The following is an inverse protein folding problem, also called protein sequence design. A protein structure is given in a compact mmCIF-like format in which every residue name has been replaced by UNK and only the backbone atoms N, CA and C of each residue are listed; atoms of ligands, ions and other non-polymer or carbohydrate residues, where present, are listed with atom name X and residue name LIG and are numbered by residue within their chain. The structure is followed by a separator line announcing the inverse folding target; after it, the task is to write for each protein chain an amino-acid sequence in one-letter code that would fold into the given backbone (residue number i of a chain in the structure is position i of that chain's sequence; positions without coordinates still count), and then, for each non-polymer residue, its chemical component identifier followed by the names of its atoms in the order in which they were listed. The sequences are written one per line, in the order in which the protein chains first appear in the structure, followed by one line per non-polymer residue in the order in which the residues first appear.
data_IF_393445452310
#
_entry.id   IF_393445452310
#
_cell.length_a   1.000
_cell.length_b   1.000
_cell.length_c   1.000
_cell.angle_alpha   90.00
_cell.angle_beta   90.00
_cell.angle_gamma   90.00
#
_symmetry.space_group_name_H-M   'P 1'
#
loop_
_entity.id
_entity.type
_entity.pdbx_description
1 polymer ?
#
# COMPACT_ATOMS: atom_id res chain seq x y z
N UNK A 1 22.66 20.01 7.93
CA UNK A 1 22.42 19.57 9.11
C UNK A 1 22.84 17.93 9.30
N UNK A 2 24.28 17.39 9.69
CA UNK A 2 24.71 16.28 10.51
C UNK A 2 23.97 15.36 11.21
N UNK A 3 22.91 14.86 10.28
CA UNK A 3 22.18 13.68 11.03
C UNK A 3 22.74 12.70 10.34
N UNK A 4 22.93 10.70 12.05
CA UNK A 4 23.21 9.93 11.28
C UNK A 4 21.94 9.36 10.06
N UNK A 5 23.12 8.60 8.91
CA UNK A 5 22.30 8.17 7.90
C UNK A 5 21.43 6.75 8.71
N UNK A 6 20.84 6.77 8.17
CA UNK A 6 20.07 5.22 8.45
C UNK A 6 20.19 4.44 6.81
N UNK A 7 19.94 3.10 6.83
CA UNK A 7 19.88 2.15 5.98
C UNK A 7 18.83 1.29 6.70
N UNK A 8 18.51 0.49 5.29
CA UNK A 8 17.40 -0.99 5.34
C UNK A 8 18.54 -1.39 5.51
N UNK A 9 18.38 -2.75 6.56
CA UNK A 9 19.11 -3.43 6.93
C UNK A 9 18.52 -5.40 6.28
N UNK A 10 17.39 -5.31 6.16
CA UNK A 10 16.81 -6.37 5.87
C UNK A 10 15.72 -6.32 4.70
N UNK A 11 15.74 -7.02 3.81
CA UNK A 11 14.49 -7.17 2.86
C UNK A 11 13.35 -8.30 3.05
N UNK A 12 12.65 -8.34 3.06
CA UNK A 12 11.48 -9.40 2.41
C UNK A 12 11.29 -9.79 0.95
N UNK A 13 10.37 -10.91 0.66
CA UNK A 13 9.64 -11.25 -0.33
C UNK A 13 8.94 -9.83 -1.27
N UNK A 14 8.80 -9.56 -2.44
CA UNK A 14 8.44 -8.70 -3.06
C UNK A 14 6.85 -9.00 -3.65
N UNK A 15 5.97 -8.53 -3.38
CA UNK A 15 4.52 -9.28 -3.94
C UNK A 15 4.46 -8.15 -4.89
N UNK A 16 4.25 -8.62 -5.85
CA UNK A 16 3.65 -7.66 -7.09
C UNK A 16 2.38 -8.47 -7.53
N UNK A 17 1.98 -9.34 -6.82
CA UNK A 17 0.55 -9.80 -7.31
C UNK A 17 -0.35 -9.90 -6.68
N UNK A 18 -1.51 -9.59 -6.18
CA UNK A 18 -2.54 -9.26 -5.67
C UNK A 18 -4.01 -8.77 -6.03
N UNK A 19 -5.30 -9.87 -6.15
CA UNK A 19 -6.36 -9.48 -6.38
C UNK A 19 -6.57 -8.65 -5.66
N UNK A 20 -7.91 -7.46 -6.02
CA UNK A 20 -8.71 -6.74 -5.52
C UNK A 20 -9.56 -7.13 -6.20
N UNK A 21 -10.53 -7.14 -5.24
CA UNK A 21 -12.05 -7.10 -5.00
C UNK A 21 -12.59 -6.18 -5.09
N UNK A 22 -13.89 -5.89 -5.41
CA UNK A 22 -14.41 -5.02 -5.65
C UNK A 22 -15.99 -4.80 -5.99
N UNK A 23 -17.16 -5.05 -5.00
CA UNK A 23 -18.70 -5.00 -5.20
C UNK A 23 -18.80 -3.75 -6.08
N UNK A 24 -19.41 -4.11 -7.17
CA UNK A 24 -20.24 -3.19 -8.59
C UNK A 24 -21.73 -3.35 -7.76
N UNK A 25 -22.29 -2.18 -7.25
CA UNK A 25 -23.60 -2.35 -7.00
C UNK A 25 -24.86 -1.87 -8.42
N UNK A 26 -24.31 -1.66 -9.59
CA UNK A 26 -24.89 -1.36 -10.41
C UNK A 26 -25.08 -2.79 -11.30
N UNK A 27 -24.33 -4.13 -11.08
CA UNK A 27 -24.75 -5.12 -11.72
C UNK A 27 -25.32 -5.85 -10.75
N UNK A 28 -24.74 -5.92 -9.21
CA UNK A 28 -24.62 -7.00 -8.53
C UNK A 28 -23.88 -8.06 -8.11
N UNK A 29 -22.62 -7.18 -9.40
CA UNK A 29 -21.34 -8.20 -9.08
C UNK A 29 -20.26 -8.00 -8.30
N UNK A 30 -19.46 -9.00 -7.90
CA UNK A 30 -18.45 -8.97 -7.59
C UNK A 30 -16.67 -8.95 -8.87
N UNK A 31 -16.31 -7.82 -8.92
CA UNK A 31 -15.15 -7.51 -10.16
C UNK A 31 -13.64 -7.98 -8.84
N UNK A 32 -13.20 -8.39 -10.00
CA UNK A 32 -11.82 -8.79 -9.71
C UNK A 32 -10.84 -7.85 -10.60
N UNK A 33 -10.07 -7.88 -9.99
CA UNK A 33 -8.60 -7.24 -10.68
C UNK A 33 -7.41 -7.06 -10.04
N UNK A 34 -6.38 -7.64 -10.46
CA UNK A 34 -4.83 -7.53 -10.24
C UNK A 34 -4.27 -6.19 -9.68
N UNK A 35 -4.35 -6.35 -8.31
CA UNK A 35 -3.06 -5.26 -7.79
C UNK A 35 -4.06 -3.66 -7.87
N UNK A 36 -5.22 -4.14 -8.16
CA UNK A 36 -5.98 -2.90 -7.32
C UNK A 36 -7.51 -3.24 -7.17
N UNK A 37 -8.30 -2.23 -6.36
CA UNK A 37 -9.41 -1.97 -5.91
C UNK A 37 -10.31 -0.94 -7.14
N UNK A 38 -11.35 -1.90 -7.86
CA UNK A 38 -12.18 -0.75 -8.41
C UNK A 38 -13.58 -1.49 -8.82
N UNK A 39 -14.68 -0.69 -8.14
CA UNK A 39 -15.63 -1.10 -8.16
C UNK A 39 -16.54 -0.57 -9.74
N UNK A 40 -15.57 -0.86 -10.90
CA UNK A 40 -15.97 -0.44 -12.52
C UNK A 40 -15.59 -1.28 -13.38
N UNK A 41 -16.44 -2.20 -14.61
CA UNK A 41 -15.91 -3.28 -14.66
C UNK A 41 -15.29 -1.86 -16.46
N UNK A 42 -13.97 -1.84 -16.08
CA UNK A 42 -12.80 -1.57 -17.19
C UNK A 42 -13.13 -2.30 -18.45
N UNK A 43 -12.86 -1.52 -19.37
CA UNK A 43 -13.01 -2.19 -20.58
C UNK A 43 -11.81 -3.38 -20.45
N UNK A 44 -11.88 -5.13 -21.29
CA UNK A 44 -11.25 -5.64 -21.63
C UNK A 44 -9.56 -4.82 -22.06
N UNK A 45 -9.85 -4.45 -22.97
CA UNK A 45 -8.40 -3.30 -23.17
C UNK A 45 -7.33 -2.63 -22.41
N UNK A 46 -8.31 -2.54 -21.42
CA UNK A 46 -7.43 -1.89 -20.27
C UNK A 46 -6.90 -2.82 -18.91
N UNK A 47 -7.17 -3.84 -19.26
CA UNK A 47 -6.50 -4.92 -18.49
C UNK A 47 -4.68 -5.19 -18.67
N UNK A 48 -4.26 -5.06 -19.37
CA UNK A 48 -2.82 -5.34 -19.78
C UNK A 48 -1.78 -3.88 -19.60
N UNK A 49 -1.45 -3.93 -18.71
CA UNK A 49 -0.17 -2.95 -18.30
C UNK A 49 0.23 -2.09 -19.60
N UNK A 50 -0.05 -1.53 -20.08
CA UNK A 50 0.50 -0.10 -21.27
C UNK A 50 0.23 1.21 -20.52
N UNK A 51 0.92 1.93 -20.73
CA UNK A 51 0.81 3.79 -21.02
C UNK A 51 -0.15 4.24 -20.13
N UNK A 52 -1.59 3.75 -20.98
CA UNK A 52 -2.96 4.12 -21.32
C UNK A 52 -3.40 3.62 -19.44
N UNK A 53 -3.03 2.45 -19.18
CA UNK A 53 -3.21 1.70 -17.97
C UNK A 53 -2.43 2.82 -16.44
N UNK A 54 -1.82 2.99 -16.44
CA UNK A 54 -1.14 4.07 -15.42
C UNK A 54 -1.72 4.77 -14.96
N UNK A 55 -2.54 5.93 -16.60
CA UNK A 55 -3.26 7.48 -15.98
C UNK A 55 -4.34 6.59 -15.29
N UNK A 56 -5.53 5.20 -15.78
CA UNK A 56 -6.19 4.74 -15.08
C UNK A 56 -6.08 4.40 -13.60
N UNK A 57 -4.98 3.76 -13.35
CA UNK A 57 -4.60 3.06 -12.18
C UNK A 57 -4.10 4.75 -11.18
N UNK A 58 -3.90 5.40 -11.65
CA UNK A 58 -3.34 6.56 -10.64
C UNK A 58 -4.26 7.11 -10.20
N UNK A 59 -5.69 7.63 -10.82
CA UNK A 59 -6.64 7.76 -9.85
C UNK A 59 -7.26 6.83 -9.04
N UNK A 60 -6.63 5.66 -8.47
CA UNK A 60 -7.23 4.91 -7.57
C UNK A 60 -6.21 5.10 -6.30
N UNK A 61 -6.76 4.76 -5.40
CA UNK A 61 -5.69 5.38 -3.53
C UNK A 61 -4.99 3.62 -4.12
N UNK A 62 -6.28 2.49 -3.78
CA UNK A 62 -5.63 1.04 -3.54
C UNK A 62 -5.21 0.79 -5.15
N UNK A 63 -4.08 1.35 -5.87
CA UNK A 63 -3.28 0.60 -7.43
C UNK A 63 -2.23 0.20 -6.42
N UNK A 64 -1.78 -0.92 -6.96
CA UNK A 64 -0.37 -1.30 -6.46
C UNK A 64 0.69 -1.80 -7.49
N UNK A 65 1.94 -1.18 -7.31
CA UNK A 65 2.65 -1.66 -8.06
C UNK A 65 3.59 -2.75 -7.58
N UNK A 66 4.08 -2.73 -6.17
CA UNK A 66 4.82 -3.92 -5.37
C UNK A 66 4.10 -3.04 -3.85
N UNK A 67 4.32 -4.29 -3.03
CA UNK A 67 5.04 -4.33 -1.58
C UNK A 67 5.86 -4.75 -1.24
N UNK A 68 6.57 -4.68 -0.28
CA UNK A 68 8.01 -5.48 0.58
C UNK A 68 8.17 -4.89 1.68
N UNK A 69 8.19 -5.88 2.63
CA UNK A 69 8.54 -5.59 4.12
C UNK A 69 10.25 -5.15 3.66
N UNK A 70 10.75 -4.37 4.31
CA UNK A 70 12.10 -3.91 4.72
C UNK A 70 12.31 -3.40 6.37
N UNK A 71 13.58 -3.85 6.81
CA UNK A 71 13.86 -3.25 8.18
C UNK A 71 14.51 -1.93 8.39
N UNK A 72 14.40 -1.51 9.45
CA UNK A 72 15.21 -0.05 9.46
C UNK A 72 14.83 0.19 10.97
N UNK A 73 15.89 0.70 11.22
CA UNK A 73 16.90 1.42 12.87
C UNK A 73 16.78 2.79 13.06
N UNK A 74 15.91 3.67 13.69
CA UNK A 74 15.49 5.13 13.47
C UNK A 74 15.98 5.18 14.87
N UNK A 75 16.85 6.18 15.62
CA UNK A 75 17.19 6.71 16.89
C UNK A 75 17.26 5.18 17.59
N UNK A 76 18.09 4.12 17.22
CA UNK A 76 18.23 2.67 18.16
C UNK A 76 16.80 2.00 17.98
N UNK A 77 15.82 2.64 17.59
CA UNK A 77 14.49 1.93 17.53
C UNK A 77 13.88 1.36 16.59
N UNK A 78 14.01 -0.26 16.34
CA UNK A 78 13.47 -1.43 15.06
C UNK A 78 12.33 -0.58 14.75
N UNK A 79 11.90 -0.93 13.49
CA UNK A 79 10.50 -0.42 12.55
C UNK A 79 10.67 -1.79 11.17
N UNK A 80 9.58 -2.34 10.92
CA UNK A 80 9.48 -2.92 10.14
C UNK A 80 8.71 -1.82 9.05
N UNK A 81 9.27 -1.85 7.65
CA UNK A 81 8.44 -0.74 6.78
C UNK A 81 8.09 -1.11 5.54
N UNK A 82 6.99 -1.41 5.53
CA UNK A 82 5.79 -1.74 4.81
C UNK A 82 6.53 -0.78 3.24
N UNK A 83 7.26 -0.97 2.42
CA UNK A 83 7.26 0.12 1.15
C UNK A 83 6.21 -0.77 -0.33
N UNK A 84 5.42 0.73 0.02
CA UNK A 84 3.83 0.01 -0.94
C UNK A 84 4.52 1.66 -2.40
N UNK A 85 4.89 0.63 -3.50
CA UNK A 85 5.11 1.44 -4.43
C UNK A 85 3.65 1.11 -5.59
N UNK A 86 3.34 2.35 -5.97
CA UNK A 86 1.95 2.62 -6.30
C UNK A 86 2.06 3.83 -7.75
N UNK A 87 1.62 3.78 -8.35
CA UNK A 87 0.83 4.85 -9.55
C UNK A 87 0.06 6.06 -8.87
N UNK A 88 0.53 7.12 -8.98
CA UNK A 88 -0.14 8.52 -8.44
C UNK A 88 -0.65 9.82 -9.80
N UNK A 89 -1.41 10.49 -10.16
CA UNK A 89 -1.24 11.18 -11.19
C UNK A 89 -2.34 12.98 -10.65
N UNK A 90 -2.00 13.46 -11.04
CA UNK A 90 -2.94 14.59 -11.14
C UNK A 90 -3.01 15.37 -12.65
N UNK A 91 -3.95 16.04 -13.08
CA UNK A 91 -3.73 17.00 -13.79
C UNK A 91 -2.81 18.39 -13.77
N UNK A 92 -2.00 18.26 -14.81
CA UNK A 92 -1.27 19.61 -14.53
C UNK A 92 -1.85 21.02 -14.79
N UNK A 93 -1.49 22.11 -14.02
CA UNK A 93 -2.13 23.03 -13.83
C UNK A 93 -1.40 23.93 -14.58
N UNK A 94 -1.94 25.26 -15.43
CA UNK A 94 -3.72 25.40 -15.60
C UNK A 94 -4.91 24.56 -16.10
N UNK A 95 -4.29 23.36 -16.96
CA UNK A 95 -4.64 22.94 -17.87
C UNK A 95 -5.81 21.78 -17.41
N UNK A 96 -6.70 21.96 -16.53
CA UNK A 96 -7.52 21.16 -15.82
C UNK A 96 -8.46 20.22 -16.63
N UNK A 97 -8.18 18.75 -16.60
CA UNK A 97 -9.13 18.08 -17.68
C UNK A 97 -8.46 17.11 -19.15
N UNK A 98 -7.17 18.44 -18.93
CA UNK A 98 -6.39 17.77 -20.57
C UNK A 98 -5.36 17.27 -20.45
N UNK A 99 -4.66 17.60 -19.72
CA UNK A 99 -3.32 17.62 -19.40
C UNK A 99 -3.00 16.11 -17.81
N UNK A 100 -3.60 15.25 -18.09
CA UNK A 100 -3.13 14.05 -16.89
C UNK A 100 -2.16 13.32 -16.91
N UNK A 101 -1.22 13.92 -15.86
CA UNK A 101 0.45 13.42 -15.91
C UNK A 101 0.11 12.11 -14.35
N UNK A 102 0.55 11.42 -14.66
CA UNK A 102 0.95 10.19 -13.97
C UNK A 102 2.53 9.49 -13.35
N UNK A 103 2.81 9.13 -11.58
CA UNK A 103 4.19 9.04 -11.86
C UNK A 103 4.00 7.65 -10.96
N UNK A 104 5.26 7.43 -10.01
CA UNK A 104 5.21 6.65 -9.46
C UNK A 104 5.26 7.02 -8.09
N UNK A 105 4.58 7.00 -6.86
CA UNK A 105 4.69 6.84 -5.47
C UNK A 105 5.19 5.95 -4.63
N UNK A 106 6.11 6.41 -3.49
CA UNK A 106 5.84 5.57 -2.75
C UNK A 106 5.85 5.86 -1.06
N UNK A 107 5.02 4.55 -0.47
CA UNK A 107 4.19 5.29 0.68
C UNK A 107 5.00 3.99 1.31
N UNK A 108 5.88 4.40 2.86
CA UNK A 108 5.85 3.61 3.82
C UNK A 108 5.41 3.38 5.07
N UNK A 109 4.71 2.27 4.74
CA UNK A 109 3.97 1.92 6.49
C UNK A 109 4.79 2.00 7.32
N UNK A 110 4.67 2.76 8.84
CA UNK A 110 5.82 2.17 10.02
C UNK A 110 5.27 0.87 10.76
N UNK A 111 5.74 0.29 10.82
CA UNK A 111 4.82 -1.34 11.92
C UNK A 111 6.12 -1.59 13.03
N UNK A 112 5.23 -1.12 14.44
CA UNK A 112 6.76 -1.73 15.18
C UNK A 112 6.54 -3.10 15.80
N UNK A 113 7.25 -3.77 16.66
CA UNK A 113 7.07 -5.33 16.89
C UNK A 113 6.07 -5.54 17.25
N UNK A 114 5.37 -4.86 17.97
CA UNK A 114 4.16 -5.61 18.45
C UNK A 114 3.04 -5.74 17.11
N UNK A 115 3.01 -4.28 16.17
CA UNK A 115 1.83 -4.22 15.31
C UNK A 115 2.52 -6.03 14.43
N UNK A 116 3.84 -6.51 14.14
CA UNK A 116 4.21 -7.34 13.08
C UNK A 116 3.46 -8.72 14.56
N UNK A 117 3.65 -8.73 15.30
CA UNK A 117 3.09 -10.00 16.81
C UNK A 117 1.41 -9.82 16.24
N UNK A 118 1.13 -9.08 15.48
CA UNK A 118 -0.26 -8.98 15.15
C UNK A 118 -0.72 -9.61 14.04
N UNK A 119 -0.28 -9.27 13.19
CA UNK A 119 -0.09 -9.59 11.56
C UNK A 119 0.28 -10.81 11.59
N UNK A 120 1.15 -11.29 12.52
CA UNK A 120 1.72 -12.86 12.61
C UNK A 120 0.80 -13.93 12.89
N UNK A 121 -0.13 -12.61 13.78
CA UNK A 121 -1.13 -13.74 14.28
C UNK A 121 -2.37 -13.31 13.98
N UNK A 122 -3.17 -13.18 13.08
CA UNK A 122 -4.80 -13.10 12.40
C UNK A 122 -5.10 -13.48 12.32
N UNK A 123 -6.25 -13.35 12.94
CA UNK A 123 -8.14 -13.83 13.66
C UNK A 123 -8.72 -13.66 12.08
N UNK A 124 -9.88 -14.31 12.04
CA UNK A 124 -10.90 -14.11 11.13
C UNK A 124 -11.96 -12.55 10.99
N UNK A 125 -11.46 -12.17 12.75
CA UNK A 125 -11.81 -10.68 12.71
C UNK A 125 -11.25 -9.56 12.21
N UNK A 126 -12.03 -8.41 11.62
CA UNK A 126 -10.78 -7.47 10.91
C UNK A 126 -10.29 -6.49 11.46
N UNK A 127 -9.25 -6.35 11.81
CA UNK A 127 -8.28 -5.53 12.66
C UNK A 127 -8.08 -4.10 12.09
N UNK A 128 -7.68 -3.40 12.38
CA UNK A 128 -7.26 -1.91 11.87
C UNK A 128 -5.98 -1.11 12.74
N UNK A 129 -4.90 -1.37 12.03
CA UNK A 129 -3.73 -0.53 12.51
C UNK A 129 -3.48 0.86 11.94
N UNK A 130 -3.47 1.45 13.05
CA UNK A 130 -3.25 3.43 12.52
C UNK A 130 -1.48 3.68 12.57
N UNK A 131 -1.08 3.57 10.85
CA UNK A 131 0.43 2.97 11.02
C UNK A 131 0.95 4.85 10.49
N UNK A 132 2.39 5.26 11.18
CA UNK A 132 3.05 5.82 10.33
C UNK A 132 3.14 6.28 8.55
N UNK A 133 3.28 6.80 8.13
CA UNK A 133 3.18 7.06 6.78
C UNK A 133 3.55 7.95 5.78
N UNK A 134 5.43 7.95 6.17
CA UNK A 134 6.06 8.57 5.22
C UNK A 134 6.17 8.42 3.71
N UNK A 135 5.98 9.32 2.65
CA UNK A 135 5.68 9.42 1.41
C UNK A 135 6.55 9.93 0.91
N UNK A 136 7.06 9.45 -0.42
CA UNK A 136 8.33 9.99 -1.38
C UNK A 136 7.78 10.48 -2.56
N UNK A 137 7.60 11.32 -2.95
CA UNK A 137 6.60 11.77 -4.51
C UNK A 137 7.89 11.83 -5.00
N UNK A 138 7.38 12.70 -6.37
CA UNK A 138 8.02 12.28 -7.92
C UNK A 138 9.39 13.43 -7.68
N UNK A 139 8.63 14.71 -6.71
CA UNK A 139 9.81 15.85 -7.04
C UNK A 139 10.97 15.22 -5.50
N UNK A 140 10.81 14.37 -5.24
CA UNK A 140 11.89 14.00 -4.20
C UNK A 140 12.22 12.57 -4.53
N UNK A 141 12.18 12.41 -6.25
CA UNK A 141 13.01 10.90 -6.93
C UNK A 141 14.54 10.69 -6.37
N UNK A 142 15.35 12.09 -6.73
CA UNK A 142 16.89 11.88 -6.28
C UNK A 142 16.73 11.97 -4.42
N UNK A 143 16.42 12.07 -3.67
CA UNK A 143 16.46 11.61 -2.22
C UNK A 143 16.26 10.46 -1.91
N UNK A 144 17.04 9.94 -1.36
CA UNK A 144 17.12 8.30 -1.15
C UNK A 144 15.66 8.05 0.17
N UNK A 145 15.27 7.00 -0.01
CA UNK A 145 14.03 6.31 0.52
C UNK A 145 13.99 6.39 2.42
N UNK A 146 15.42 6.20 2.78
CA UNK A 146 15.64 6.28 4.00
C UNK A 146 15.81 7.86 4.54
N UNK A 147 16.04 9.00 3.54
CA UNK A 147 16.40 9.89 4.11
C UNK A 147 14.41 10.68 4.49
N UNK A 148 13.81 10.31 3.57
CA UNK A 148 12.27 11.00 3.39
C UNK A 148 11.37 9.92 4.74
N UNK A 149 12.14 8.82 5.03
CA UNK A 149 11.21 8.26 6.37
C UNK A 149 12.11 8.65 7.36
N UNK A 150 13.06 9.29 7.73
CA UNK A 150 13.73 10.24 8.68
C UNK A 150 12.99 11.25 8.71
N UNK A 151 13.09 12.11 7.74
CA UNK A 151 12.77 13.56 7.98
C UNK A 151 11.09 13.34 8.48
N UNK A 152 10.19 12.74 7.66
CA UNK A 152 8.92 12.62 8.30
C UNK A 152 8.34 11.59 9.95
N UNK A 153 9.97 10.83 10.06
CA UNK A 153 9.55 10.61 11.52
C UNK A 153 9.80 11.80 12.33
N UNK A 154 10.32 12.50 12.23
CA UNK A 154 10.57 13.70 13.27
C UNK A 154 9.81 15.19 12.98
N UNK A 155 8.57 14.72 12.73
CA UNK A 155 7.96 15.95 12.38
C UNK A 155 6.72 15.71 13.75
N UNK A 156 6.18 16.86 13.98
CA UNK A 156 5.20 17.09 15.03
C UNK A 156 4.30 16.26 14.71
N UNK A 157 3.47 16.32 13.59
CA UNK A 157 2.04 16.03 13.23
C UNK A 157 2.68 15.01 12.06
N UNK A 158 3.33 13.60 12.08
CA UNK A 158 3.25 12.98 11.03
C UNK A 158 2.26 12.31 10.33
N UNK A 159 1.81 11.96 8.70
CA UNK A 159 1.14 11.59 7.97
C UNK A 159 0.73 10.30 8.48
N UNK A 160 -0.71 9.84 8.99
CA UNK A 160 -1.13 8.35 9.17
C UNK A 160 -2.17 7.82 8.04
N UNK A 161 -1.59 6.84 8.10
CA UNK A 161 -3.17 5.74 7.54
C UNK A 161 -3.28 4.67 8.04
N UNK A 162 -4.43 4.23 7.86
CA UNK A 162 -5.23 2.77 8.46
C UNK A 162 -5.15 2.11 7.46
N UNK A 163 -4.75 0.68 8.25
CA UNK A 163 -4.55 -0.96 7.27
C UNK A 163 -5.50 -1.30 8.10
N UNK A 164 -6.25 -2.01 7.25
CA UNK A 164 -7.14 -2.72 7.82
C UNK A 164 -6.74 -4.78 7.06
N UNK A 165 -7.32 -5.62 8.22
CA UNK A 165 -6.47 -6.71 7.22
C UNK A 165 -7.13 -8.13 8.33
N UNK A 166 -7.13 -9.40 7.39
CA UNK A 166 -7.68 -10.30 8.68
C UNK A 166 -7.67 -11.86 8.07
N UNK A 167 -7.77 -12.61 8.63
CA UNK A 167 -7.83 -14.01 7.55
C UNK A 167 -9.64 -14.16 7.48
N UNK A 168 -9.07 -14.43 6.31
CA UNK A 168 -10.97 -15.09 5.41
C UNK A 168 -11.23 -16.26 6.35
N UNK A 169 -12.92 -16.23 6.22
CA UNK A 169 -13.19 -17.42 6.87
C UNK A 169 -13.45 -19.16 6.09
N UNK A 170 -12.57 -18.51 5.00
CA UNK A 170 -12.05 -19.80 4.24
C UNK A 170 -11.07 -20.71 5.02
N UNK A 171 -10.86 -19.87 5.51
CA UNK A 171 -8.96 -20.31 6.71
C UNK A 171 -7.97 -20.46 5.31
N UNK A 172 -8.38 -19.86 4.02
CA UNK A 172 -7.12 -19.73 3.32
C UNK A 172 -6.61 -18.72 2.45
N UNK A 173 -7.07 -17.96 2.81
CA UNK A 173 -6.81 -16.21 2.15
C UNK A 173 -6.78 -15.45 3.06
N UNK A 174 -5.68 -14.51 3.59
CA UNK A 174 -5.55 -13.08 3.64
C UNK A 174 -6.61 -12.21 3.16
N UNK A 175 -6.85 -11.20 3.23
CA UNK A 175 -8.23 -10.06 3.26
C UNK A 175 -7.74 -8.63 3.95
N UNK A 176 -7.17 -7.60 2.90
CA UNK A 176 -6.57 -6.45 3.35
C UNK A 176 -6.92 -5.11 2.60
N UNK A 177 -6.63 -4.13 3.48
CA UNK A 177 -6.76 -2.81 2.37
C UNK A 177 -6.19 -1.55 3.13
N UNK A 178 -5.74 -0.61 2.47
CA UNK A 178 -5.18 0.69 2.34
C UNK A 178 -6.15 1.83 2.61
N UNK A 179 -6.53 2.55 3.93
CA UNK A 179 -7.40 3.36 3.73
C UNK A 179 -6.75 4.70 4.23
N UNK A 180 -7.27 5.53 3.48
CA UNK A 180 -6.76 6.77 3.61
C UNK A 180 -7.92 7.61 3.94
N UNK A 181 -9.19 7.61 4.36
CA UNK A 181 -10.27 8.41 4.93
C UNK A 181 -11.14 7.21 5.24
N UNK A 182 -11.93 7.89 6.41
CA UNK A 182 -13.02 6.72 7.17
C UNK A 182 -13.86 6.23 6.51
N UNK A 183 -14.29 7.34 5.51
CA UNK A 183 -15.78 6.60 4.30
C UNK A 183 -14.79 5.76 3.56
N UNK A 184 -13.79 5.12 3.80
CA UNK A 184 -12.94 4.04 2.66
C UNK A 184 -13.00 2.92 3.63
N UNK A 185 -13.44 2.76 4.68
CA UNK A 185 -13.23 1.59 5.79
C UNK A 185 -13.66 0.64 5.19
N UNK A 186 -15.03 0.53 4.31
CA UNK A 186 -16.14 -0.86 4.10
C UNK A 186 -15.02 -1.93 3.29
N UNK A 187 -14.29 -2.91 4.02
CA UNK A 187 -13.64 -4.25 3.68
C UNK A 187 -14.56 -4.59 3.54
N UNK A 188 -16.10 -5.51 3.28
CA UNK A 188 -16.93 -6.16 3.06
C UNK A 188 -17.33 -6.16 1.67
N UNK A 189 -16.93 -5.00 1.38
CA UNK A 189 -17.10 -4.25 -0.20
C UNK A 189 -16.20 -4.47 -1.01
N UNK A 190 -15.00 -4.34 -0.78
CA UNK A 190 -13.74 -3.79 -1.14
C UNK A 190 -12.32 -4.33 -0.73
N UNK A 191 -11.74 -5.47 -0.68
CA UNK A 191 -10.24 -5.50 -0.56
C UNK A 191 -9.09 -6.47 -1.35
N UNK A 192 -8.00 -6.23 -1.07
CA UNK A 192 -7.13 -7.15 -1.68
C UNK A 192 -7.37 -8.69 -1.04
N UNK A 193 -7.01 -9.84 -1.22
CA UNK A 193 -6.51 -10.85 -1.29
C UNK A 193 -5.82 -11.54 -2.08
N UNK A 194 -4.91 -12.27 -0.71
CA UNK A 194 -3.59 -12.97 -1.19
C UNK A 194 -3.83 -14.33 -0.61
N UNK A 195 -2.89 -15.53 -0.94
CA UNK A 195 -3.16 -16.55 -0.32
C UNK A 195 -2.60 -16.86 0.97
N UNK A 196 -3.10 -17.94 2.24
CA UNK A 196 -2.06 -17.60 2.88
C UNK A 196 -0.59 -18.05 2.52
N UNK A 197 -0.44 -18.61 2.08
CA UNK A 197 0.48 -19.30 1.72
C UNK A 197 2.19 -18.55 1.27
N UNK A 198 1.26 -17.31 0.70
CA UNK A 198 2.36 -16.16 0.15
C UNK A 198 2.21 -14.80 1.20
N UNK A 199 1.24 -14.65 2.13
CA UNK A 199 1.10 -14.23 3.16
C UNK A 199 1.85 -14.38 4.24
N UNK A 200 2.60 -15.68 4.19
CA UNK A 200 3.35 -16.29 5.49
C UNK A 200 4.94 -16.13 4.89
N UNK A 201 5.27 -16.06 3.38
CA UNK A 201 6.66 -15.31 2.88
C UNK A 201 6.47 -14.71 3.06
N UNK A 202 5.26 -13.30 2.95
CA UNK A 202 5.79 -12.43 2.63
C UNK A 202 5.64 -11.62 4.13
N UNK A 203 5.10 -12.11 5.39
CA UNK A 203 5.34 -11.25 6.75
C UNK A 203 6.57 -11.81 7.36
N UNK A 204 7.39 -12.79 6.79
CA UNK A 204 8.39 -13.44 7.64
C UNK A 204 9.68 -12.92 6.93
N UNK A 205 9.61 -11.36 7.26
CA UNK A 205 10.59 -10.56 7.42
C UNK A 205 11.91 -10.65 8.54
N UNK A 206 12.92 -10.93 8.47
CA UNK A 206 13.59 -11.06 9.74
C UNK A 206 13.89 -9.14 10.43
N UNK A 207 14.24 -8.73 11.66
CA UNK A 207 14.30 -7.76 12.10
C UNK A 207 15.88 -7.89 11.61
#
# INVERSE_FOLDING_TARGET
MNRPKVYFNNEGVILNKVIGWAYDHNTGEWIDWVNCIKAKKLSKKIRTQTKQNAIFLSDCFNNIISLQFKTIKLNNIPYYVLVWEKYNGAYRYPNIREDWQYWKEKIFLMFTEEDMKILRNLSNSPIILNLLAPMKSELERNIIDEDIIQTSMSKLYPLKLSFIIYKATDGCSIRFKFIKNSHDADIDKQYFEISEADYQKFINVKP
#
